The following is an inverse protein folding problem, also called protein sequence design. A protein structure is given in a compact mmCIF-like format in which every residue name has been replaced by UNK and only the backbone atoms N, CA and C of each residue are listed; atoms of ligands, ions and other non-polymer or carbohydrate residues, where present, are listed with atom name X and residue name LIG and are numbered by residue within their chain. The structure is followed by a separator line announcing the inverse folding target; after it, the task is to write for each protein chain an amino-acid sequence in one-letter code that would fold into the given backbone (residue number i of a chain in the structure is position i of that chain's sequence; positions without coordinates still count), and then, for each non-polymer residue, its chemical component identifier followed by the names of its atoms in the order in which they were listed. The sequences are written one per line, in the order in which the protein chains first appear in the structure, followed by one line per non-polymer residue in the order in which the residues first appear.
data_IF_577556609062
#
_entry.id   IF_577556609062
#
_cell.length_a   1.000
_cell.length_b   1.000
_cell.length_c   1.000
_cell.angle_alpha   90.00
_cell.angle_beta   90.00
_cell.angle_gamma   90.00
#
_symmetry.space_group_name_H-M   'P 1'
#
loop_
_entity.id
_entity.type
_entity.pdbx_description
1 polymer ?
#
# COMPACT_ATOMS: atom_id res chain seq x y z
N UNK A 1 2.06 7.66 -0.47
CA UNK A 1 2.09 8.36 -2.25
C UNK A 1 2.97 7.78 -2.78
N UNK A 2 4.03 7.02 -3.14
CA UNK A 2 4.36 6.22 -4.08
C UNK A 2 3.90 5.02 -4.01
N UNK A 3 3.38 4.07 -2.45
CA UNK A 3 2.61 3.15 -2.93
C UNK A 3 1.39 3.07 -3.41
N UNK A 4 0.56 4.41 -2.96
CA UNK A 4 -0.88 4.57 -3.33
C UNK A 4 -0.59 4.62 -5.11
N UNK A 5 0.49 5.38 -5.70
CA UNK A 5 0.70 5.60 -6.82
C UNK A 5 1.19 4.41 -7.42
N UNK A 6 1.94 3.40 -7.38
CA UNK A 6 1.79 2.11 -7.69
C UNK A 6 0.61 1.62 -8.03
N UNK A 7 -0.24 1.37 -6.68
CA UNK A 7 -1.10 0.35 -7.21
C UNK A 7 -2.53 1.14 -7.58
N UNK A 8 -3.11 2.44 -7.93
CA UNK A 8 -3.36 2.94 -8.83
C UNK A 8 -2.70 2.38 -10.26
N UNK A 9 -1.91 2.65 -11.01
CA UNK A 9 -0.81 2.04 -12.20
C UNK A 9 -1.68 0.51 -11.96
N UNK A 10 -1.55 -0.39 -10.90
CA UNK A 10 -2.20 -1.65 -11.01
C UNK A 10 -3.52 -1.45 -11.61
N UNK A 11 -4.22 -1.07 -10.74
CA UNK A 11 -6.06 -0.59 -10.96
C UNK A 11 -6.16 -0.26 -12.35
N UNK A 12 -5.31 0.66 -12.88
CA UNK A 12 -5.17 0.93 -14.05
C UNK A 12 -5.24 -0.42 -15.57
N UNK A 13 -4.41 -0.60 -15.47
CA UNK A 13 -3.57 -1.96 -15.67
C UNK A 13 -4.79 -3.09 -15.85
N UNK A 14 -5.67 -3.31 -15.24
CA UNK A 14 -7.13 -4.20 -14.28
C UNK A 14 -7.85 -3.52 -15.12
N UNK A 15 -8.35 -1.99 -14.90
CA UNK A 15 -9.54 -1.73 -15.90
C UNK A 15 -9.28 -1.78 -17.29
N UNK A 16 -8.12 -1.84 -17.88
CA UNK A 16 -7.33 -2.01 -18.88
C UNK A 16 -7.69 -3.61 -19.54
N UNK A 17 -7.18 -4.78 -19.04
CA UNK A 17 -7.40 -5.98 -19.18
C UNK A 17 -8.85 -6.16 -18.90
N UNK A 18 -9.84 -5.83 -18.18
CA UNK A 18 -11.28 -6.20 -18.31
C UNK A 18 -11.96 -5.36 -19.49
N UNK A 19 -11.24 -4.66 -20.37
CA UNK A 19 -12.00 -4.29 -21.35
C UNK A 19 -11.26 -5.02 -23.03
N UNK A 20 -10.25 -5.86 -22.80
CA UNK A 20 -9.85 -6.48 -23.25
C UNK A 20 -10.30 -7.84 -23.90
N UNK A 21 -10.38 -8.34 -25.08
CA UNK A 21 -10.59 -9.77 -25.61
C UNK A 21 -9.70 -10.70 -25.13
N UNK A 22 -8.55 -10.73 -24.79
CA UNK A 22 -7.31 -11.53 -24.30
C UNK A 22 -7.40 -12.39 -22.79
N UNK A 23 -8.19 -11.55 -21.88
CA UNK A 23 -8.95 -12.31 -20.76
C UNK A 23 -10.21 -13.05 -20.41
N UNK A 24 -10.26 -13.97 -20.11
CA UNK A 24 -11.58 -14.54 -19.52
C UNK A 24 -12.50 -13.75 -18.98
N UNK A 25 -13.74 -14.36 -18.91
CA UNK A 25 -14.54 -13.47 -17.76
C UNK A 25 -14.10 -13.93 -16.36
N UNK A 26 -14.04 -14.98 -15.97
CA UNK A 26 -13.39 -15.21 -14.51
C UNK A 26 -11.99 -14.24 -14.20
N UNK A 27 -11.15 -14.29 -15.13
CA UNK A 27 -9.91 -13.42 -15.09
C UNK A 27 -10.57 -11.83 -14.76
N UNK A 28 -11.17 -11.41 -14.82
CA UNK A 28 -11.77 -9.91 -16.06
C UNK A 28 -12.68 -9.58 -14.09
N UNK A 29 -13.43 -10.93 -13.58
CA UNK A 29 -14.28 -10.78 -12.58
C UNK A 29 -13.23 -10.84 -11.34
N UNK A 30 -12.24 -11.64 -11.05
CA UNK A 30 -10.88 -10.99 -10.63
C UNK A 30 -10.27 -9.78 -10.60
N UNK A 31 -10.31 -9.39 -11.07
CA UNK A 31 -9.56 -8.16 -11.42
C UNK A 31 -10.84 -6.55 -11.21
N UNK A 32 -12.01 -6.74 -10.96
CA UNK A 32 -12.55 -6.54 -10.71
C UNK A 32 -13.38 -6.23 -9.06
N UNK A 33 -13.13 -7.52 -8.62
CA UNK A 33 -13.25 -7.91 -7.09
C UNK A 33 -11.73 -7.32 -6.55
N UNK A 34 -10.08 -7.26 -6.91
CA UNK A 34 -9.32 -6.62 -6.57
C UNK A 34 -9.51 -4.91 -6.54
N UNK A 35 -10.17 -4.71 -7.71
CA UNK A 35 -10.78 -2.76 -7.59
C UNK A 35 -11.39 -2.44 -6.34
N UNK A 36 -12.77 -3.41 -6.64
CA UNK A 36 -12.94 -3.29 -5.47
C UNK A 36 -12.59 -3.04 -3.89
N UNK A 37 -12.15 -3.96 -3.44
CA UNK A 37 -11.44 -4.52 -2.42
C UNK A 37 -10.13 -4.26 -1.95
N UNK A 38 -9.32 -3.25 -2.87
CA UNK A 38 -8.08 -2.43 -2.92
C UNK A 38 -7.63 -2.11 -1.35
N UNK A 39 -8.61 -1.52 -1.11
CA UNK A 39 -8.20 -1.26 0.53
C UNK A 39 -8.54 -1.83 1.84
N UNK A 40 -9.19 -2.90 1.32
CA UNK A 40 -9.46 -3.73 2.37
C UNK A 40 -8.40 -4.97 2.68
N UNK A 41 -7.67 -4.76 3.50
CA UNK A 41 -5.84 -5.46 3.93
C UNK A 41 -5.89 -6.71 4.14
N UNK A 42 -7.38 -7.56 4.32
CA UNK A 42 -7.22 -9.18 4.73
C UNK A 42 -8.15 -9.87 3.04
N UNK A 43 -8.96 -9.19 2.77
CA UNK A 43 -9.70 -9.81 1.33
C UNK A 43 -8.87 -9.90 0.29
N UNK A 44 -8.14 -8.14 0.25
CA UNK A 44 -7.03 -7.80 -0.72
C UNK A 44 -5.84 -9.04 -0.66
N UNK A 45 -5.42 -9.41 -0.13
CA UNK A 45 -4.66 -10.62 0.17
C UNK A 45 -4.29 -11.66 -0.28
N UNK A 46 -5.83 -12.39 -0.30
CA UNK A 46 -6.35 -13.87 -0.87
C UNK A 46 -6.60 -13.38 -2.85
N UNK A 47 -7.34 -12.43 -2.81
CA UNK A 47 -7.39 -12.10 -4.44
C UNK A 47 -6.01 -12.00 -5.17
N UNK A 48 -5.64 -11.28 -4.94
CA UNK A 48 -3.96 -10.95 -5.26
C UNK A 48 -3.21 -12.21 -5.42
N UNK A 49 -2.90 -13.24 -4.36
CA UNK A 49 -2.61 -14.77 -4.86
C UNK A 49 -3.45 -15.55 -5.58
N UNK A 50 -4.86 -15.22 -5.60
CA UNK A 50 -5.62 -15.48 -7.33
C UNK A 50 -5.06 -15.60 -8.55
N UNK A 51 -4.78 -13.74 -8.31
CA UNK A 51 -4.17 -12.83 -9.44
C UNK A 51 -3.18 -13.33 -10.02
N UNK A 52 -2.38 -13.85 -8.78
CA UNK A 52 -0.76 -14.30 -9.02
C UNK A 52 -0.93 -15.60 -10.01
N UNK A 53 -1.99 -16.33 -9.58
CA UNK A 53 -1.78 -17.51 -10.20
C UNK A 53 -2.49 -18.20 -11.33
N UNK A 54 -3.24 -16.86 -11.64
CA UNK A 54 -3.99 -16.91 -12.77
C UNK A 54 -3.42 -16.37 -14.16
N UNK A 55 -2.49 -15.13 -13.89
CA UNK A 55 -2.19 -14.34 -14.69
C UNK A 55 -0.69 -15.28 -14.97
N UNK A 56 0.26 -16.47 -13.93
CA UNK A 56 1.49 -16.42 -14.32
C UNK A 56 1.45 -17.34 -15.25
N UNK A 57 2.45 -17.05 -16.50
CA UNK A 57 2.60 -18.17 -18.19
C UNK A 57 1.84 -17.78 -18.87
N UNK A 58 1.25 -16.30 -19.00
CA UNK A 58 0.14 -15.78 -19.50
C UNK A 58 1.91 -14.92 -20.37
N UNK A 59 1.22 -14.97 -21.50
CA UNK A 59 2.12 -14.42 -22.97
C UNK A 59 1.84 -13.23 -23.18
N UNK A 60 0.47 -12.59 -22.80
CA UNK A 60 0.00 -10.99 -22.80
C UNK A 60 0.79 -10.17 -21.73
N UNK A 61 1.49 -8.63 -22.60
CA UNK A 61 1.93 -7.58 -21.98
C UNK A 61 1.62 -6.92 -20.97
N UNK A 62 -0.07 -7.04 -20.45
CA UNK A 62 -0.38 -6.53 -19.56
C UNK A 62 -0.84 -7.23 -18.14
N UNK A 63 -0.12 -8.90 -18.74
CA UNK A 63 -0.38 -9.71 -17.64
C UNK A 63 1.34 -9.89 -16.85
N UNK A 64 1.85 -9.80 -17.63
CA UNK A 64 3.12 -9.38 -17.53
C UNK A 64 3.79 -8.31 -16.70
N UNK A 65 2.79 -6.93 -17.07
CA UNK A 65 2.95 -5.70 -16.51
C UNK A 65 2.67 -5.82 -14.74
N UNK A 66 1.29 -6.69 -15.08
CA UNK A 66 0.70 -6.99 -13.78
C UNK A 66 1.85 -7.79 -12.77
N UNK A 67 1.92 -8.73 -12.83
CA UNK A 67 2.78 -9.37 -12.51
C UNK A 67 3.87 -8.55 -11.85
N UNK A 68 5.06 -7.69 -13.27
CA UNK A 68 6.16 -7.42 -12.11
C UNK A 68 5.80 -6.36 -11.33
N UNK A 69 4.71 -6.22 -10.71
CA UNK A 69 3.78 -5.32 -9.63
C UNK A 69 3.27 -6.20 -8.73
N UNK A 70 3.60 -7.06 -8.51
CA UNK A 70 2.82 -8.53 -7.55
C UNK A 70 2.74 -7.63 -6.35
N UNK A 71 4.31 -7.36 -5.92
CA UNK A 71 3.97 -6.57 -4.76
C UNK A 71 3.31 -5.60 -4.14
N UNK A 72 2.26 -4.92 -5.41
CA UNK A 72 1.87 -3.96 -4.98
C UNK A 72 0.23 -4.29 -5.18
N UNK A 73 0.10 -5.68 -5.57
CA UNK A 73 -1.42 -6.22 -5.38
C UNK A 73 -1.81 -6.43 -3.94
N UNK A 74 -0.94 -6.58 -2.83
CA UNK A 74 -1.27 -6.58 -1.47
C UNK A 74 -1.26 -4.80 -1.09
N UNK A 75 -2.50 -4.74 0.08
CA UNK A 75 -2.08 -3.45 0.40
C UNK A 75 -0.95 -3.64 1.43
N UNK A 76 -0.31 -2.49 1.96
CA UNK A 76 0.73 -2.48 3.03
C UNK A 76 0.65 -1.97 3.96
N UNK A 77 1.07 -2.00 5.34
CA UNK A 77 0.71 -0.90 6.36
C UNK A 77 1.73 -0.50 6.32
N UNK A 78 1.74 1.37 6.51
CA UNK A 78 3.00 1.95 6.65
C UNK A 78 2.78 2.40 7.83
N UNK A 79 4.21 2.39 8.91
CA UNK A 79 4.56 2.97 9.87
C UNK A 79 5.64 3.76 10.02
N UNK A 80 5.54 4.50 11.03
CA UNK A 80 6.06 5.53 11.06
C UNK A 80 6.64 5.78 12.91
N UNK A 81 7.94 5.40 13.13
CA UNK A 81 8.59 4.93 14.39
C UNK A 81 9.33 5.99 14.63
N UNK A 82 9.11 6.72 16.07
CA UNK A 82 9.57 7.85 16.61
C UNK A 82 9.52 7.79 18.37
N UNK A 83 10.40 8.78 18.65
CA UNK A 83 10.69 9.01 20.19
C UNK A 83 10.05 10.41 20.74
N UNK A 84 9.53 10.08 22.02
CA UNK A 84 9.08 11.43 22.53
C UNK A 84 9.53 13.17 21.75
N UNK A 85 10.73 13.29 21.62
CA UNK A 85 10.91 14.25 21.48
C UNK A 85 11.25 14.78 19.87
N UNK A 86 11.43 13.80 18.78
CA UNK A 86 10.94 13.61 17.70
C UNK A 86 9.27 14.44 17.20
N UNK A 87 8.96 13.62 18.02
CA UNK A 87 7.09 13.81 18.25
C UNK A 87 6.80 14.62 18.27
N UNK A 88 6.96 15.47 19.80
CA UNK A 88 6.49 16.42 20.07
C UNK A 88 7.40 18.08 20.10
N UNK A 89 8.80 17.79 19.63
CA UNK A 89 9.57 19.00 19.31
C UNK A 89 10.01 18.77 18.25
N UNK A 90 11.07 18.48 17.49
CA UNK A 90 11.76 18.82 16.19
C UNK A 90 10.75 18.02 14.80
N UNK A 91 10.21 17.38 15.13
CA UNK A 91 9.20 16.77 14.72
C UNK A 91 7.50 17.10 14.26
N UNK A 92 7.72 17.79 15.48
CA UNK A 92 5.95 17.96 15.66
C UNK A 92 5.27 18.76 14.17
N UNK A 93 5.53 19.80 13.81
CA UNK A 93 5.31 20.50 12.28
C UNK A 93 4.84 19.71 11.22
N UNK A 94 5.92 18.91 11.20
CA UNK A 94 5.95 17.70 9.66
C UNK A 94 4.87 16.71 10.66
N UNK A 95 4.92 16.28 11.56
CA UNK A 95 3.88 15.19 11.76
C UNK A 95 2.35 15.63 11.78
N UNK A 96 2.10 17.14 12.60
CA UNK A 96 1.27 17.64 12.35
C UNK A 96 0.22 17.74 10.89
N UNK A 97 1.19 18.28 9.71
CA UNK A 97 0.65 18.14 8.32
C UNK A 97 0.86 16.82 8.26
N UNK A 98 1.57 16.08 8.04
CA UNK A 98 1.16 14.30 7.75
C UNK A 98 -0.43 13.96 8.22
N UNK A 99 -0.90 14.14 9.64
CA UNK A 99 -1.76 13.93 10.06
C UNK A 99 -3.45 14.19 9.71
N UNK A 100 -3.25 15.73 9.44
CA UNK A 100 -3.65 16.84 8.55
C UNK A 100 -4.35 16.19 7.41
N UNK A 101 -3.25 15.84 6.67
CA UNK A 101 -3.24 15.06 5.63
C UNK A 101 -4.46 14.05 4.92
N UNK A 102 -4.63 13.28 6.09
CA UNK A 102 -5.56 11.91 6.57
C UNK A 102 -5.29 10.58 5.55
N UNK A 103 -3.89 10.86 5.33
CA UNK A 103 -3.18 9.65 4.66
C UNK A 103 -3.28 8.32 5.90
N UNK A 104 -3.70 6.77 5.01
CA UNK A 104 -3.66 5.74 5.68
C UNK A 104 -2.17 5.48 5.98
N UNK A 105 -1.76 5.85 7.36
CA UNK A 105 -0.52 5.46 7.96
C UNK A 105 -0.77 5.41 9.72
N UNK A 106 -0.04 4.67 10.04
CA UNK A 106 0.12 4.47 11.33
C UNK A 106 1.51 5.13 12.05
N UNK A 107 1.31 6.08 13.28
CA UNK A 107 2.12 6.57 13.74
C UNK A 107 2.14 5.67 15.27
N UNK A 108 3.55 5.03 15.63
CA UNK A 108 4.05 4.69 17.02
C UNK A 108 4.96 5.80 17.43
N UNK A 109 4.64 6.92 18.53
CA UNK A 109 5.72 7.19 19.42
C UNK A 109 5.84 6.33 20.23
N UNK A 110 7.19 6.22 20.91
CA UNK A 110 7.75 5.73 21.98
C UNK A 110 7.88 6.79 22.95
N UNK A 111 7.34 7.12 23.71
CA UNK A 111 7.24 7.76 24.71
C UNK A 111 7.83 7.49 26.10
N UNK A 112 9.12 7.89 26.48
CA UNK A 112 10.08 7.97 27.18
C UNK A 112 10.04 9.21 28.47
N UNK A 113 9.64 10.38 27.91
CA UNK A 113 9.24 11.33 29.40
C UNK A 113 10.84 12.14 28.90
N UNK A 114 11.77 11.37 27.99
CA UNK A 114 12.95 12.26 28.10
C UNK A 114 13.51 11.71 26.99
N UNK A 115 14.90 12.45 26.41
CA UNK A 115 15.82 11.84 25.14
C UNK A 115 16.90 11.04 25.83
N UNK A 116 16.02 9.49 25.36
CA UNK A 116 16.72 8.36 25.61
C UNK A 116 18.13 8.37 25.05
N UNK A 117 18.23 8.26 23.73
CA UNK A 117 19.22 7.98 23.00
C UNK A 117 20.82 9.27 23.57
N UNK A 118 20.22 10.58 23.99
CA UNK A 118 21.25 11.65 24.42
C UNK A 118 21.76 12.09 25.52
N UNK A 119 21.40 10.91 26.68
CA UNK A 119 21.80 10.44 27.92
C UNK A 119 20.12 11.52 29.20
N UNK A 120 19.08 11.57 28.53
CA UNK A 120 18.26 11.82 29.17
C UNK A 120 17.96 12.98 29.47
N UNK A 121 18.41 13.71 28.34
CA UNK A 121 17.87 15.42 28.58
C UNK A 121 16.24 15.20 28.15
N UNK A 122 15.94 16.54 28.86
CA UNK A 122 14.49 16.62 29.24
C UNK A 122 13.92 17.21 27.56
N UNK A 123 13.15 16.18 27.31
CA UNK A 123 11.91 16.55 26.10
C UNK A 123 11.09 17.55 26.35
#
# INVERSE_FOLDING_TARGET
IAQASMRNRVGDLMQKASKSADFSDSQKELFVQWIENKDNGEAVKEISAQIVAVLTGMENEIAKEILSLEKYLTKKSIWVFGGDGWAYDIGFGGLDHVLAMGQDINVLVLDTEVYSNTGGQSS
#
